data_IF_610724349540
#
_entry.id   IF_610724349540
#
_cell.length_a   1.000
_cell.length_b   1.000
_cell.length_c   1.000
_cell.angle_alpha   90.00
_cell.angle_beta   90.00
_cell.angle_gamma   90.00
#
_symmetry.space_group_name_H-M   'P 1'
#
loop_
_entity.id
_entity.type
_entity.pdbx_description
1 polymer ?
#
# COMPACT_ATOMS: atom_id res chain seq x y z
N UNK A 1 -24.11 -22.90 14.91
CA UNK A 1 -24.52 -22.12 15.66
C UNK A 1 -23.99 -21.74 17.00
N UNK A 2 -22.50 -20.90 17.29
CA UNK A 2 -22.19 -21.08 19.22
C UNK A 2 -22.18 -19.61 19.04
N UNK A 3 -23.52 -19.34 19.74
CA UNK A 3 -23.43 -17.73 19.99
C UNK A 3 -22.79 -17.25 21.74
N UNK A 4 -21.77 -17.76 21.94
CA UNK A 4 -21.37 -17.65 23.28
C UNK A 4 -20.41 -16.12 23.28
N UNK A 5 -20.79 -15.65 24.16
CA UNK A 5 -19.67 -14.21 24.34
C UNK A 5 -18.60 -14.64 24.49
N UNK A 6 -17.47 -14.70 24.36
CA UNK A 6 -15.97 -15.25 24.84
C UNK A 6 -15.52 -13.82 25.80
N UNK A 7 -15.65 -14.29 26.84
CA UNK A 7 -14.86 -13.85 27.89
C UNK A 7 -13.21 -14.10 27.85
N UNK A 8 -13.15 -12.76 27.93
CA UNK A 8 -11.48 -12.47 28.10
C UNK A 8 -11.26 -12.98 29.75
N UNK A 9 -9.78 -13.76 29.78
CA UNK A 9 -9.74 -14.59 31.02
C UNK A 9 -8.71 -12.82 31.99
N UNK A 10 -8.85 -12.74 33.18
CA UNK A 10 -7.90 -12.29 34.22
C UNK A 10 -6.67 -12.17 33.26
N UNK A 11 -5.99 -13.64 33.01
CA UNK A 11 -4.63 -13.47 32.52
C UNK A 11 -4.68 -12.40 31.32
N UNK A 12 -5.74 -12.41 30.38
CA UNK A 12 -5.65 -12.06 28.99
C UNK A 12 -5.77 -10.14 29.49
N UNK A 13 -6.45 -9.96 30.19
CA UNK A 13 -6.56 -8.72 30.85
C UNK A 13 -5.65 -8.22 31.47
N UNK A 14 -4.73 -8.49 32.11
CA UNK A 14 -3.18 -8.40 33.48
C UNK A 14 -2.41 -8.32 32.09
N UNK A 15 -2.07 -9.17 30.94
CA UNK A 15 -1.61 -9.13 29.57
C UNK A 15 -1.69 -7.78 28.95
N UNK A 16 -2.90 -7.42 28.72
CA UNK A 16 -3.52 -6.06 27.58
C UNK A 16 -2.90 -5.04 28.83
N UNK A 17 -3.39 -4.71 29.88
CA UNK A 17 -2.26 -3.74 30.98
C UNK A 17 -1.25 -3.80 30.46
N UNK A 18 -0.25 -5.01 31.07
CA UNK A 18 1.26 -4.35 30.48
C UNK A 18 1.76 -4.24 29.02
N UNK A 19 1.18 -4.59 28.42
CA UNK A 19 1.30 -3.90 27.30
C UNK A 19 0.67 -2.32 27.13
N UNK A 20 -0.45 -2.26 27.47
CA UNK A 20 -0.75 -0.88 27.54
C UNK A 20 0.01 0.28 28.42
N UNK A 21 0.81 -0.24 29.22
CA UNK A 21 1.66 0.48 30.73
C UNK A 21 2.96 0.24 29.67
N UNK A 22 3.44 -0.43 28.94
CA UNK A 22 4.48 -0.54 28.27
C UNK A 22 4.74 0.80 27.29
N UNK A 23 3.21 0.80 26.30
CA UNK A 23 3.09 1.54 25.37
C UNK A 23 3.27 3.22 26.15
N UNK A 24 2.88 3.55 26.87
CA UNK A 24 2.31 4.62 27.51
C UNK A 24 4.15 4.98 28.08
N UNK A 25 4.43 3.99 28.71
CA UNK A 25 5.54 4.55 29.09
C UNK A 25 6.77 4.48 28.21
N UNK A 26 6.52 3.97 26.81
CA UNK A 26 7.57 4.57 25.51
C UNK A 26 7.29 5.80 24.94
N UNK A 27 5.79 5.85 25.52
CA UNK A 27 5.14 7.28 24.80
C UNK A 27 5.80 8.29 25.58
N UNK A 28 5.92 8.40 27.19
CA UNK A 28 6.92 9.54 27.99
C UNK A 28 8.13 9.58 27.69
N UNK A 29 8.88 8.16 27.44
CA UNK A 29 10.22 8.40 27.35
C UNK A 29 10.89 9.47 25.97
N UNK A 30 10.06 9.15 24.63
CA UNK A 30 10.08 10.46 24.00
C UNK A 30 10.03 11.81 23.70
N UNK A 31 9.17 11.62 24.95
CA UNK A 31 8.65 13.39 25.20
C UNK A 31 10.24 14.04 26.31
N UNK A 32 10.98 13.30 26.45
CA UNK A 32 12.16 14.02 27.09
C UNK A 32 13.44 14.35 26.75
N UNK A 33 13.35 14.22 25.82
CA UNK A 33 14.53 14.89 24.60
C UNK A 33 13.84 15.27 22.99
N UNK A 34 12.76 16.24 23.08
CA UNK A 34 12.90 17.15 21.62
C UNK A 34 13.49 18.11 22.61
N UNK A 35 14.35 18.76 21.52
CA UNK A 35 14.55 20.17 21.75
C UNK A 35 12.99 20.83 21.55
N UNK A 36 13.09 22.05 22.17
CA UNK A 36 11.91 23.06 22.67
C UNK A 36 11.88 23.93 20.91
N UNK A 37 11.26 22.86 19.99
CA UNK A 37 10.43 23.60 18.92
C UNK A 37 9.38 24.85 19.25
N UNK A 38 9.53 25.65 18.87
CA UNK A 38 8.63 26.59 18.78
C UNK A 38 7.19 26.29 18.91
N UNK A 39 6.21 26.56 19.44
CA UNK A 39 4.98 26.22 19.31
C UNK A 39 4.01 26.76 18.47
N UNK A 40 4.64 27.30 17.33
CA UNK A 40 3.65 27.86 15.86
C UNK A 40 4.18 26.58 14.78
N UNK A 41 4.72 25.38 14.79
CA UNK A 41 5.01 24.40 13.85
C UNK A 41 4.08 23.07 14.34
N UNK A 42 2.92 23.26 15.10
CA UNK A 42 1.63 22.33 15.20
C UNK A 42 1.11 22.19 13.85
N UNK A 43 1.69 21.07 13.17
CA UNK A 43 1.25 20.46 12.28
C UNK A 43 0.25 20.70 11.17
N UNK A 44 0.87 21.74 10.54
CA UNK A 44 0.62 22.86 9.36
C UNK A 44 0.50 21.51 8.31
N UNK A 45 -0.32 20.54 7.82
CA UNK A 45 -0.39 20.28 6.75
C UNK A 45 -0.67 20.87 5.62
N UNK A 46 0.29 20.91 5.07
CA UNK A 46 0.43 21.69 3.94
C UNK A 46 -0.01 20.95 2.82
N UNK A 47 -0.82 21.02 2.12
CA UNK A 47 -1.84 19.82 0.70
C UNK A 47 -2.12 20.72 -0.32
N UNK A 48 -1.88 20.42 -1.26
CA UNK A 48 -2.08 20.65 -2.43
C UNK A 48 -3.57 19.91 -3.07
N UNK A 49 -4.31 20.06 -3.73
CA UNK A 49 -5.14 18.87 -4.34
C UNK A 49 -5.38 19.09 -6.08
N UNK A 50 -5.53 17.73 -6.07
CA UNK A 50 -5.18 17.35 -7.32
C UNK A 50 -6.46 16.54 -7.85
N UNK A 51 -7.28 17.08 -9.00
CA UNK A 51 -8.08 16.63 -9.63
C UNK A 51 -8.13 15.30 -9.77
N UNK A 52 -6.82 14.62 -10.44
CA UNK A 52 -6.51 13.73 -11.13
C UNK A 52 -5.23 13.04 -10.95
N UNK A 53 -5.40 12.04 -10.04
CA UNK A 53 -4.09 11.20 -9.90
C UNK A 53 -3.98 9.91 -9.76
N UNK A 54 -3.47 9.39 -10.07
CA UNK A 54 -3.54 7.71 -9.82
C UNK A 54 -2.73 6.85 -8.88
N UNK A 55 -3.12 6.23 -7.86
CA UNK A 55 -2.65 5.83 -6.40
C UNK A 55 -2.58 4.29 -6.78
N UNK A 56 -1.70 3.83 -6.55
CA UNK A 56 -0.78 2.20 -6.56
C UNK A 56 -0.91 1.88 -5.20
N UNK A 57 -1.61 0.56 -4.83
CA UNK A 57 -1.25 -0.30 -3.27
C UNK A 57 -0.81 -1.95 -3.72
N UNK A 58 0.45 -2.15 -3.56
CA UNK A 58 0.97 -3.35 -3.69
C UNK A 58 0.84 -3.96 -2.13
N UNK A 59 0.65 -5.36 -1.98
CA UNK A 59 0.73 -6.29 -0.80
C UNK A 59 1.47 -7.64 -0.98
N UNK A 60 1.93 -8.23 -0.30
CA UNK A 60 2.59 -9.49 -0.46
C UNK A 60 1.51 -10.69 -0.29
N UNK A 61 1.07 -10.98 -0.87
CA UNK A 61 0.16 -12.50 -0.19
C UNK A 61 0.74 -13.15 1.15
N UNK A 62 0.42 -13.75 1.81
CA UNK A 62 0.04 -14.49 3.07
C UNK A 62 1.30 -14.18 3.96
N UNK A 63 1.82 -12.56 3.46
CA UNK A 63 2.87 -12.70 4.29
C UNK A 63 2.86 -12.67 5.72
N UNK A 64 1.85 -12.39 6.42
CA UNK A 64 1.99 -12.77 7.83
C UNK A 64 2.11 -14.45 8.19
N UNK A 65 1.48 -15.42 7.57
CA UNK A 65 1.40 -16.75 7.51
C UNK A 65 3.22 -17.40 7.06
N UNK A 66 3.62 -16.72 5.95
CA UNK A 66 5.02 -17.12 5.65
C UNK A 66 6.03 -16.28 6.57
N UNK A 67 5.71 -15.61 7.52
CA UNK A 67 7.07 -14.66 8.38
C UNK A 67 7.03 -15.35 9.55
N UNK A 68 5.99 -16.37 10.14
CA UNK A 68 6.06 -17.12 11.36
C UNK A 68 7.26 -17.64 11.96
N UNK A 69 8.30 -18.10 10.76
CA UNK A 69 9.46 -18.95 10.76
C UNK A 69 10.41 -18.05 10.52
N UNK A 70 10.34 -16.92 10.24
CA UNK A 70 11.12 -16.10 9.21
C UNK A 70 12.36 -15.64 10.62
N UNK A 71 13.06 -15.33 10.71
CA UNK A 71 13.76 -14.25 11.88
C UNK A 71 13.89 -13.20 11.84
N UNK A 72 13.28 -11.97 12.45
CA UNK A 72 12.72 -10.17 12.30
C UNK A 72 14.37 -10.01 11.49
N UNK A 73 15.24 -9.82 11.92
CA UNK A 73 16.40 -9.51 11.02
C UNK A 73 16.51 -9.87 9.49
N UNK A 74 16.30 -11.39 8.96
CA UNK A 74 15.71 -11.85 7.63
C UNK A 74 14.42 -11.46 6.80
N UNK A 75 13.71 -10.85 7.80
CA UNK A 75 12.71 -10.97 7.17
C UNK A 75 12.67 -8.76 6.72
N UNK A 76 13.65 -8.29 7.57
CA UNK A 76 13.97 -6.91 7.13
C UNK A 76 14.41 -6.68 5.73
N UNK A 77 15.74 -8.08 5.67
CA UNK A 77 16.62 -7.55 4.97
C UNK A 77 15.87 -7.96 2.88
N UNK A 78 14.66 -9.15 3.29
CA UNK A 78 14.06 -9.80 2.56
C UNK A 78 12.93 -8.68 1.96
N UNK A 79 12.53 -7.74 2.76
CA UNK A 79 11.51 -6.56 2.52
C UNK A 79 12.60 -5.19 1.86
N UNK A 80 13.58 -5.14 3.16
CA UNK A 80 14.60 -4.31 2.16
C UNK A 80 14.81 -4.39 0.90
N UNK A 81 14.78 -5.63 0.15
CA UNK A 81 15.02 -5.95 -0.92
C UNK A 81 14.44 -5.46 -2.04
N UNK A 82 13.22 -6.17 -1.88
CA UNK A 82 11.77 -5.67 -2.82
C UNK A 82 11.16 -4.28 -2.63
N UNK A 83 11.62 -3.70 -1.61
CA UNK A 83 11.34 -2.23 -1.53
C UNK A 83 12.36 -1.80 -2.75
N UNK A 84 13.69 -1.78 -2.18
CA UNK A 84 14.50 -1.09 -3.38
C UNK A 84 13.77 -1.17 -4.04
N UNK A 85 14.16 -2.61 -4.75
CA UNK A 85 13.42 -3.08 -6.28
C UNK A 85 12.49 -1.70 -6.70
N UNK A 86 10.85 -1.67 -5.97
CA UNK A 86 9.90 -1.07 -6.45
C UNK A 86 9.85 0.50 -5.85
N UNK A 87 11.74 1.13 -5.44
CA UNK A 87 11.74 2.35 -5.47
C UNK A 87 12.21 2.76 -6.77
N UNK A 88 13.64 1.67 -7.41
CA UNK A 88 13.84 1.78 -8.81
C UNK A 88 12.79 1.94 -10.09
N UNK A 89 11.70 1.01 -9.76
CA UNK A 89 10.64 0.87 -10.87
C UNK A 89 10.24 2.29 -10.56
N UNK A 90 9.46 2.72 -9.69
CA UNK A 90 9.25 3.81 -8.86
C UNK A 90 9.82 5.24 -10.12
N UNK A 91 10.95 5.02 -9.73
CA UNK A 91 11.86 6.39 -10.03
C UNK A 91 12.04 6.07 -11.86
N UNK A 92 12.16 5.17 -12.53
CA UNK A 92 12.15 4.86 -13.86
C UNK A 92 10.87 5.29 -14.54
N UNK A 93 9.85 5.24 -13.84
CA UNK A 93 8.36 5.70 -14.46
C UNK A 93 7.60 7.16 -14.15
N UNK A 94 8.86 7.85 -13.29
CA UNK A 94 9.03 8.86 -13.17
C UNK A 94 7.45 9.42 -11.69
N UNK A 95 7.27 7.83 -11.08
CA UNK A 95 5.96 7.91 -9.68
C UNK A 95 6.64 8.24 -8.19
N UNK A 96 5.97 8.64 -7.64
CA UNK A 96 6.46 9.24 -6.37
C UNK A 96 5.58 7.90 -5.39
N UNK A 97 6.92 7.60 -4.43
CA UNK A 97 6.41 6.42 -3.77
C UNK A 97 6.20 7.56 -2.34
N UNK A 98 5.16 6.93 -1.87
CA UNK A 98 4.04 7.54 -0.58
C UNK A 98 4.75 7.51 0.86
N UNK A 99 4.79 5.94 1.10
CA UNK A 99 4.96 5.17 2.18
C UNK A 99 5.08 3.96 2.14
N UNK A 100 5.58 3.21 2.77
CA UNK A 100 5.24 1.83 3.17
C UNK A 100 4.20 1.47 4.61
N UNK A 101 3.53 0.18 4.58
CA UNK A 101 2.60 0.22 5.86
C UNK A 101 2.75 -1.00 6.18
N UNK A 102 3.30 -1.92 6.53
CA UNK A 102 4.10 -3.08 7.03
C UNK A 102 4.77 -3.76 5.92
N UNK A 103 3.88 -4.52 5.23
CA UNK A 103 4.54 -5.35 3.76
C UNK A 103 4.17 -4.56 2.62
N UNK A 104 2.87 -3.26 3.04
CA UNK A 104 2.19 -3.26 1.71
C UNK A 104 3.10 -2.06 1.06
N UNK A 105 2.97 -1.28 -0.12
CA UNK A 105 3.80 -0.52 -0.70
C UNK A 105 2.65 0.32 -1.61
N UNK A 106 2.66 2.25 -1.05
CA UNK A 106 1.99 2.86 -1.37
C UNK A 106 2.50 3.57 -2.88
N UNK A 107 2.46 3.63 -3.72
CA UNK A 107 2.85 4.88 -5.00
C UNK A 107 2.11 5.95 -5.33
N UNK A 108 2.18 6.71 -5.96
CA UNK A 108 1.31 8.02 -6.87
C UNK A 108 1.88 8.59 -7.77
N UNK A 109 1.45 8.71 -8.81
CA UNK A 109 1.54 9.17 -10.08
C UNK A 109 0.46 10.23 -10.22
N UNK A 110 1.19 11.89 -11.41
CA UNK A 110 0.57 12.53 -11.39
C UNK A 110 0.71 13.79 -10.02
N UNK A 111 1.66 13.69 -9.40
CA UNK A 111 1.99 14.22 -7.84
C UNK A 111 3.65 14.03 -7.71
N UNK A 112 4.07 15.49 -7.56
CA UNK A 112 3.45 17.00 -7.41
C UNK A 112 3.31 16.88 -8.94
N UNK A 113 4.16 16.72 -9.67
CA UNK A 113 4.06 17.18 -11.17
C UNK A 113 2.83 16.78 -12.09
N UNK A 114 2.12 17.55 -12.71
CA UNK A 114 0.66 17.10 -13.28
C UNK A 114 0.91 16.65 -14.70
N UNK A 115 0.79 15.34 -15.07
CA UNK A 115 0.98 15.04 -15.80
C UNK A 115 -0.27 13.28 -16.52
N UNK A 116 -0.55 13.97 -17.77
CA UNK A 116 -1.60 12.93 -18.37
C UNK A 116 -1.37 11.82 -18.99
N UNK A 117 -0.39 11.51 -18.51
CA UNK A 117 -0.46 9.63 -18.75
C UNK A 117 0.31 9.22 -17.19
N UNK A 118 0.08 9.73 -16.14
CA UNK A 118 0.17 9.16 -14.56
C UNK A 118 -0.69 8.33 -14.59
N UNK A 119 -1.75 7.63 -14.99
CA UNK A 119 -2.54 6.41 -15.57
C UNK A 119 -1.40 5.14 -15.82
N UNK A 120 -1.53 5.25 -16.99
CA UNK A 120 -0.46 4.40 -17.77
C UNK A 120 0.76 4.23 -16.87
N UNK A 121 1.52 5.64 -16.79
CA UNK A 121 2.92 4.91 -16.16
C UNK A 121 2.68 4.50 -14.77
N UNK A 122 1.73 4.30 -14.22
CA UNK A 122 1.74 3.78 -12.90
C UNK A 122 1.17 2.16 -13.12
N UNK A 123 0.43 1.63 -14.46
CA UNK A 123 0.23 0.66 -14.81
C UNK A 123 1.44 0.25 -15.07
N UNK A 124 1.88 0.46 -15.87
CA UNK A 124 3.39 -0.08 -16.45
C UNK A 124 4.23 -0.59 -15.37
N UNK A 125 4.12 0.31 -14.33
CA UNK A 125 5.04 0.29 -12.92
C UNK A 125 4.60 -0.98 -12.31
N UNK A 126 3.37 -1.38 -12.42
CA UNK A 126 2.72 -2.29 -11.22
C UNK A 126 2.57 -3.58 -12.33
N UNK A 127 2.98 -3.67 -13.52
CA UNK A 127 3.61 -4.50 -13.95
C UNK A 127 4.75 -5.21 -13.94
N UNK A 128 5.97 -4.29 -13.88
CA UNK A 128 7.26 -4.02 -13.62
C UNK A 128 7.20 -4.69 -12.37
N UNK A 129 6.78 -4.46 -11.36
CA UNK A 129 6.54 -4.81 -10.09
C UNK A 129 6.44 -6.24 -9.66
N UNK A 130 4.82 -6.72 -10.62
CA UNK A 130 4.68 -8.42 -10.40
C UNK A 130 5.60 -8.84 -11.44
N UNK A 131 6.33 -8.45 -12.77
CA UNK A 131 7.57 -9.58 -13.00
C UNK A 131 8.91 -9.28 -12.01
N UNK A 132 9.34 -8.46 -11.16
CA UNK A 132 10.26 -8.17 -10.57
C UNK A 132 10.18 -9.19 -9.36
N UNK A 133 8.73 -9.27 -8.48
CA UNK A 133 8.56 -10.38 -7.95
C UNK A 133 8.61 -12.03 -8.17
N UNK A 134 8.08 -11.84 -9.45
CA UNK A 134 8.00 -13.42 -9.76
C UNK A 134 9.34 -13.67 -10.41
N UNK A 135 10.03 -13.04 -10.52
CA UNK A 135 12.03 -13.27 -10.87
C UNK A 135 12.86 -13.58 -9.70
N UNK A 136 12.53 -12.42 -8.43
CA UNK A 136 12.86 -12.68 -7.39
C UNK A 136 12.15 -14.41 -6.93
N UNK A 137 11.62 -14.43 -6.93
CA UNK A 137 10.41 -15.52 -6.72
C UNK A 137 11.14 -16.64 -7.47
N UNK A 138 11.57 -16.94 -8.43
CA UNK A 138 12.46 -18.01 -9.13
C UNK A 138 13.65 -18.14 -8.87
N UNK A 139 14.52 -17.37 -8.29
CA UNK A 139 15.76 -17.47 -7.75
C UNK A 139 15.47 -18.22 -6.49
N UNK A 140 14.11 -17.36 -5.37
CA UNK A 140 14.39 -18.10 -4.02
C UNK A 140 13.93 -19.61 -4.13
N UNK A 141 13.19 -19.83 -5.00
CA UNK A 141 12.60 -21.47 -4.81
C UNK A 141 13.63 -22.33 -5.63
N UNK A 142 14.87 -21.68 -6.36
CA UNK A 142 15.98 -22.42 -6.70
C UNK A 142 17.04 -22.77 -5.91
N UNK A 143 17.03 -21.98 -4.65
CA UNK A 143 17.84 -21.73 -3.29
C UNK A 143 16.89 -22.70 -1.82
N UNK A 144 15.41 -23.27 -2.58
CA UNK A 144 14.77 -24.11 -1.35
C UNK A 144 14.30 -23.31 -0.92
N UNK A 145 14.13 -22.34 -0.64
CA UNK A 145 13.17 -20.73 0.16
C UNK A 145 11.85 -20.87 -1.10
N UNK A 146 11.15 -19.98 0.04
CA UNK A 146 9.42 -20.30 0.10
C UNK A 146 9.69 -18.27 -1.41
N UNK A 147 8.52 -18.71 -2.49
CA UNK A 147 8.71 -17.69 -3.26
C UNK A 147 7.88 -16.40 -2.72
N UNK A 148 7.61 -15.20 -3.01
CA UNK A 148 6.32 -14.46 -3.21
C UNK A 148 5.90 -13.87 -3.64
N UNK A 149 4.38 -13.59 -3.49
CA UNK A 149 3.44 -13.05 -4.49
C UNK A 149 3.04 -11.90 -3.91
N UNK A 150 2.91 -10.84 -5.73
CA UNK A 150 2.43 -9.39 -4.88
C UNK A 150 0.94 -9.39 -5.58
N UNK A 151 -0.04 -8.90 -5.18
CA UNK A 151 -1.27 -8.36 -5.11
C UNK A 151 -1.47 -6.85 -5.67
N UNK A 152 -2.11 -6.33 -6.43
CA UNK A 152 -1.87 -4.77 -6.75
C UNK A 152 -3.41 -4.38 -7.38
N UNK A 153 -3.83 -3.20 -6.49
CA UNK A 153 -4.46 -2.23 -6.78
C UNK A 153 -4.58 -0.91 -7.17
N UNK A 154 -5.35 -0.29 -8.31
CA UNK A 154 -4.78 0.64 -8.63
C UNK A 154 -6.35 1.61 -9.08
N UNK A 155 -6.21 2.52 -8.70
CA UNK A 155 -7.26 3.83 -8.53
C UNK A 155 -6.99 5.11 -8.95
N UNK A 156 -7.33 5.53 -10.03
CA UNK A 156 -7.59 6.76 -10.18
C UNK A 156 -8.91 7.99 -9.65
N UNK A 157 -7.94 8.86 -9.13
CA UNK A 157 -9.13 9.76 -8.78
C UNK A 157 -8.45 11.15 -7.91
N UNK A 158 -9.53 12.28 -7.44
CA UNK A 158 -9.02 13.23 -6.66
C UNK A 158 -8.33 12.86 -5.42
N UNK A 159 -7.07 13.64 -4.96
CA UNK A 159 -6.39 13.57 -3.59
C UNK A 159 -6.14 14.89 -3.53
N UNK A 160 -5.47 14.93 -1.95
CA UNK A 160 -5.06 16.22 -1.41
C UNK A 160 -3.71 15.29 -1.45
N UNK A 161 -2.39 16.35 -1.42
CA UNK A 161 -1.16 15.64 -1.70
C UNK A 161 -0.14 16.96 -1.10
N UNK A 162 0.37 16.43 0.10
CA UNK A 162 1.43 17.20 1.21
C UNK A 162 1.97 16.65 2.26
N UNK A 163 2.56 17.46 2.87
CA UNK A 163 3.36 17.17 4.08
C UNK A 163 2.81 17.18 5.41
N UNK A 164 2.76 16.60 6.00
CA UNK A 164 2.57 16.41 7.57
C UNK A 164 4.04 16.40 8.57
N UNK A 165 4.16 17.39 8.72
CA UNK A 165 5.65 17.50 9.07
C UNK A 165 6.75 17.16 8.32
N UNK A 166 7.47 16.48 8.13
CA UNK A 166 8.77 15.87 7.38
C UNK A 166 8.52 14.93 6.07
N UNK A 167 6.64 14.77 6.78
CA UNK A 167 6.79 13.41 5.97
C UNK A 167 5.56 13.76 5.01
N UNK A 168 5.88 13.26 3.08
CA UNK A 168 4.80 13.48 2.37
C UNK A 168 3.59 12.18 2.73
N UNK A 169 2.68 12.81 2.58
CA UNK A 169 1.18 12.04 2.35
C UNK A 169 0.19 12.53 1.43
N UNK A 170 -0.71 11.39 1.12
CA UNK A 170 -2.32 11.75 0.77
C UNK A 170 -3.33 10.93 1.18
N UNK A 171 -4.11 12.12 1.09
CA UNK A 171 -5.50 12.15 1.28
C UNK A 171 -6.52 11.93 0.63
N UNK A 172 -7.73 11.24 0.30
CA UNK A 172 -8.91 11.37 -0.22
C UNK A 172 -9.37 9.64 -0.09
N UNK A 173 -10.96 10.01 -0.46
CA UNK A 173 -11.74 8.74 -1.06
C UNK A 173 -10.84 7.90 -1.98
N UNK A 174 -10.18 8.52 -3.26
CA UNK A 174 -9.87 7.56 -3.95
C UNK A 174 -8.39 6.64 -3.90
N UNK A 175 -8.06 7.38 -2.24
CA UNK A 175 -6.94 6.56 -1.69
C UNK A 175 -7.52 4.97 -1.18
N UNK A 176 -8.46 5.12 -0.32
CA UNK A 176 -9.34 4.33 0.04
C UNK A 176 -9.99 3.08 -0.94
N UNK A 177 -10.09 3.50 -2.18
CA UNK A 177 -10.62 2.61 -3.11
C UNK A 177 -9.63 2.44 -3.69
N UNK A 178 -8.52 2.35 -4.03
CA UNK A 178 -6.77 1.59 -4.53
C UNK A 178 -6.98 0.63 -3.28
N UNK A 179 -7.04 1.03 -2.07
CA UNK A 179 -6.68 -0.05 -0.70
C UNK A 179 -7.83 -1.42 -0.87
N UNK A 180 -8.58 -0.74 -1.40
CA UNK A 180 -9.92 -1.58 -1.46
C UNK A 180 -9.56 -2.88 -2.54
N UNK A 181 -8.99 -2.19 -3.87
CA UNK A 181 -9.26 -2.82 -5.34
C UNK A 181 -7.67 -4.08 -4.78
N UNK A 182 -6.80 -3.68 -3.94
CA UNK A 182 -5.62 -4.14 -3.92
C UNK A 182 -6.36 -5.25 -2.83
N UNK A 183 -6.79 -5.23 -1.42
CA UNK A 183 -7.10 -5.87 -0.93
C UNK A 183 -8.08 -6.98 -0.78
N UNK A 184 -9.34 -6.68 -2.17
CA UNK A 184 -9.61 -7.46 -2.95
C UNK A 184 -9.20 -8.39 -4.13
N UNK A 185 -8.11 -7.93 -4.35
CA UNK A 185 -7.53 -8.69 -5.53
C UNK A 185 -6.87 -9.89 -5.43
N UNK A 186 -6.44 -10.47 -6.29
CA UNK A 186 -5.73 -12.05 -6.90
C UNK A 186 -4.12 -11.78 -6.56
N UNK A 187 -3.38 -13.15 -6.17
CA UNK A 187 -2.55 -13.03 -6.41
C UNK A 187 -2.35 -13.26 -7.59
N UNK A 188 -0.89 -12.10 -7.78
CA UNK A 188 -0.04 -12.47 -9.24
C UNK A 188 -0.91 -11.55 -10.40
N UNK A 189 -1.67 -10.64 -9.65
CA UNK A 189 -2.30 -9.76 -10.84
C UNK A 189 -3.16 -8.08 -10.09
N UNK A 190 -3.14 -7.73 -11.44
CA UNK A 190 -3.60 -5.86 -10.83
C UNK A 190 -5.12 -5.84 -10.87
N UNK A 191 -5.37 -5.23 -9.98
CA UNK A 191 -6.89 -4.79 -10.26
C UNK A 191 -6.71 -3.59 -10.19
N UNK A 192 -7.91 -2.97 -11.32
CA UNK A 192 -8.13 -1.41 -11.38
C UNK A 192 -9.40 -1.11 -11.63
N UNK A 193 -9.57 0.04 -11.13
CA UNK A 193 -11.26 0.74 -11.11
C UNK A 193 -11.42 1.32 -12.33
N UNK A 194 -12.73 1.45 -12.72
CA UNK A 194 -13.27 1.57 -13.99
C UNK A 194 -12.77 3.38 -14.45
N UNK A 195 -12.34 3.78 -13.65
CA UNK A 195 -11.82 5.15 -13.65
C UNK A 195 -10.60 4.97 -14.61
N UNK A 196 -9.47 4.43 -13.77
CA UNK A 196 -8.25 3.97 -14.34
C UNK A 196 -8.30 2.98 -15.73
N UNK A 197 -9.26 2.40 -16.16
CA UNK A 197 -9.56 1.85 -17.16
C UNK A 197 -9.69 2.88 -18.26
N UNK A 198 -9.98 3.95 -18.04
CA UNK A 198 -10.41 5.04 -19.04
C UNK A 198 -9.73 6.06 -19.30
N UNK A 199 -8.37 5.87 -18.45
CA UNK A 199 -6.82 6.88 -18.61
C UNK A 199 -6.21 5.76 -20.19
N UNK A 200 -6.34 4.27 -19.93
CA UNK A 200 -5.98 3.26 -20.67
C UNK A 200 -6.01 3.64 -22.21
N UNK A 201 -5.24 3.87 -22.96
CA UNK A 201 -5.53 3.36 -24.47
C UNK A 201 -6.61 2.01 -24.89
N UNK A 202 -6.80 1.95 -26.04
CA UNK A 202 -7.48 1.18 -26.59
C UNK A 202 -6.76 -0.13 -26.86
N UNK A 203 -5.86 -0.68 -26.96
CA UNK A 203 -4.58 -1.21 -26.99
C UNK A 203 -4.46 -1.94 -25.44
N UNK A 204 -4.83 -1.49 -24.55
CA UNK A 204 -4.73 -1.92 -23.03
C UNK A 204 -5.55 -3.45 -22.89
N UNK A 205 -4.92 -4.72 -22.97
CA UNK A 205 -6.08 -5.82 -22.75
C UNK A 205 -6.29 -5.71 -20.82
N UNK A 206 -7.81 -5.98 -20.72
CA UNK A 206 -8.33 -5.52 -19.26
C UNK A 206 -9.29 -6.60 -19.52
N UNK A 207 -9.96 -7.38 -18.28
CA UNK A 207 -10.82 -8.25 -18.37
C UNK A 207 -11.38 -7.62 -17.27
N UNK A 208 -12.78 -7.66 -16.77
CA UNK A 208 -13.63 -7.81 -16.14
C UNK A 208 -14.06 -8.78 -15.20
N UNK A 209 -13.73 -7.95 -14.16
CA UNK A 209 -13.53 -8.72 -12.70
C UNK A 209 -15.01 -9.42 -12.66
N UNK A 210 -15.30 -8.25 -11.43
CA UNK A 210 -16.97 -8.30 -10.75
C UNK A 210 -16.57 -6.72 -10.21
N UNK A 211 -18.03 -6.61 -9.83
CA UNK A 211 -18.45 -5.56 -8.76
C UNK A 211 -18.29 -5.57 -6.97
N UNK A 212 -17.79 -4.95 -7.27
CA UNK A 212 -16.62 -4.34 -5.63
C UNK A 212 -17.84 -3.68 -4.87
N UNK A 213 -18.27 -3.93 -3.74
CA UNK A 213 -19.13 -3.13 -2.94
C UNK A 213 -17.77 -1.90 -2.33
N UNK A 214 -18.40 -1.09 -2.23
CA UNK A 214 -17.54 -0.07 -1.93
C UNK A 214 -18.32 1.11 -0.46
N UNK A 215 -17.98 0.81 0.58
CA UNK A 215 -19.09 1.28 1.36
C UNK A 215 -19.48 3.18 1.39
N UNK A 216 -20.34 3.24 1.39
CA UNK A 216 -20.73 4.52 1.48
C UNK A 216 -20.97 4.94 0.00
N UNK A 217 -20.34 4.08 -1.25
CA UNK A 217 -20.50 4.61 -2.18
C UNK A 217 -21.11 3.29 -3.38
N UNK A 218 -22.01 2.49 -3.06
CA UNK A 218 -22.18 1.31 -4.04
C UNK A 218 -21.50 0.26 -4.94
N UNK A 219 -22.10 -0.79 -5.78
CA UNK A 219 -20.86 -1.16 -6.23
C UNK A 219 -19.95 -0.53 -7.16
N UNK A 220 -18.70 -0.52 -7.78
CA UNK A 220 -18.05 -0.60 -8.39
C UNK A 220 -17.43 -1.70 -9.42
N UNK A 221 -17.55 -1.17 -10.88
CA UNK A 221 -16.76 -2.27 -11.42
C UNK A 221 -15.68 -2.08 -11.50
N UNK A 222 -14.69 -3.46 -11.47
CA UNK A 222 -13.23 -3.80 -11.50
C UNK A 222 -12.96 -5.00 -12.61
N UNK A 223 -11.92 -4.19 -12.74
CA UNK A 223 -10.76 -5.15 -14.29
C UNK A 223 -9.70 -5.85 -13.54
N UNK A 224 -9.43 -6.54 -13.95
CA UNK A 224 -7.59 -7.17 -14.65
C UNK A 224 -7.44 -6.31 -15.43
N UNK A 225 -5.91 -6.05 -15.18
CA UNK A 225 -4.80 -5.35 -16.21
C UNK A 225 -4.48 -6.30 -16.90
N UNK A 226 -4.41 -6.71 -17.95
CA UNK A 226 -3.21 -7.92 -18.15
C UNK A 226 -2.42 -7.37 -19.03
N UNK A 227 -2.81 -6.60 -20.05
CA UNK A 227 -1.62 -6.18 -20.86
C UNK A 227 -1.46 -4.52 -20.80
N UNK A 228 -0.81 -3.68 -21.13
CA UNK A 228 -0.70 -2.60 -21.53
C UNK A 228 0.57 -2.11 -22.67
#
# INVERSE_FOLDING_TARGET
MDDEPRTISHEQLDGLRLLADQFVELLDTRQVEAPLVNNDDRLAVNGDYYSSATILFADFVGFTQKTEEIQPGELLEILSSYFNGFDQIMDRFGLKKVKTIGDAYMAIGGVPDKNSDHAIQVCKAAQEMIKYVNGMGVQQEALGKDSWKLRVGINTGPVIAGNTGNNFDIWGDAVNVAARLESSGEEGKIQISEKTKQFLSENAEVTFREKVHLKNKGEMDTFFLEKI
#
